data_IF_418341448137
#
_entry.id   IF_418341448137
#
_cell.length_a   1.000
_cell.length_b   1.000
_cell.length_c   1.000
_cell.angle_alpha   90.00
_cell.angle_beta   90.00
_cell.angle_gamma   90.00
#
_symmetry.space_group_name_H-M   'P 1'
#
loop_
_entity.id
_entity.type
_entity.pdbx_description
1 polymer ?
#
# COMPACT_ATOMS: atom_id res chain seq x y z
N UNK A 1 57.90 34.79 -34.25
CA UNK A 1 57.68 34.03 -33.12
C UNK A 1 56.06 33.55 -32.96
N UNK A 2 55.80 32.60 -33.30
CA UNK A 2 54.47 31.47 -33.54
C UNK A 2 53.91 31.29 -32.17
N UNK A 3 53.02 31.76 -32.01
CA UNK A 3 52.56 31.27 -30.28
C UNK A 3 51.65 29.69 -31.46
N UNK A 4 52.06 28.70 -30.79
CA UNK A 4 50.88 27.35 -30.74
C UNK A 4 49.87 27.62 -29.28
N UNK A 5 48.63 27.61 -29.75
CA UNK A 5 47.39 27.15 -28.82
C UNK A 5 47.26 25.55 -29.19
N UNK A 6 47.29 25.05 -27.49
CA UNK A 6 47.11 23.48 -27.21
C UNK A 6 45.81 23.78 -27.28
N UNK A 7 44.99 23.12 -27.70
CA UNK A 7 43.87 23.05 -27.09
C UNK A 7 43.77 21.62 -26.85
N UNK A 8 42.83 21.90 -25.38
CA UNK A 8 43.06 20.64 -24.31
C UNK A 8 41.51 19.92 -24.66
N UNK A 9 41.55 18.98 -25.00
CA UNK A 9 39.89 18.57 -25.40
C UNK A 9 39.83 17.76 -23.98
N UNK A 10 39.10 18.14 -23.54
CA UNK A 10 38.27 17.40 -22.25
C UNK A 10 37.85 16.77 -22.30
N UNK A 11 37.75 15.22 -21.80
CA UNK A 11 36.91 14.29 -22.22
C UNK A 11 35.32 14.37 -21.78
N UNK A 12 34.07 14.68 -22.33
CA UNK A 12 32.60 15.01 -21.76
C UNK A 12 32.57 13.13 -21.18
N UNK A 13 32.78 13.29 -19.51
CA UNK A 13 32.51 11.95 -19.03
C UNK A 13 30.97 11.85 -19.17
N UNK A 14 30.25 11.53 -20.04
CA UNK A 14 28.81 11.15 -19.93
C UNK A 14 28.79 10.12 -18.61
N UNK A 15 28.40 10.37 -17.54
CA UNK A 15 27.77 9.89 -16.61
C UNK A 15 26.32 9.28 -17.09
N UNK A 16 26.65 8.02 -17.62
CA UNK A 16 24.71 7.09 -17.84
C UNK A 16 24.89 6.84 -16.49
N UNK A 17 23.67 7.02 -16.17
CA UNK A 17 22.59 6.86 -14.86
C UNK A 17 22.16 5.35 -15.10
N UNK A 18 22.77 4.49 -14.52
CA UNK A 18 22.02 3.28 -14.48
C UNK A 18 21.03 3.10 -13.90
N UNK A 19 19.98 3.15 -14.47
CA UNK A 19 18.49 2.98 -14.58
C UNK A 19 18.14 1.86 -13.37
N UNK A 20 18.22 1.46 -12.39
CA UNK A 20 18.23 0.60 -11.56
C UNK A 20 17.23 -0.31 -12.03
N UNK A 21 17.20 -1.39 -11.41
CA UNK A 21 16.38 -2.64 -11.86
C UNK A 21 14.27 -2.45 -11.92
N UNK A 22 13.99 -1.70 -12.59
CA UNK A 22 12.83 -1.59 -12.91
C UNK A 22 12.09 -3.12 -12.43
N UNK A 23 12.22 -3.08 -10.96
CA UNK A 23 11.10 -4.19 -10.40
C UNK A 23 9.78 -3.80 -10.87
N UNK A 24 8.94 -5.30 -10.92
CA UNK A 24 7.82 -4.83 -11.41
C UNK A 24 7.05 -3.99 -10.14
N UNK A 25 6.42 -3.23 -10.41
CA UNK A 25 6.07 -1.92 -9.89
C UNK A 25 4.33 -2.30 -9.34
N UNK A 26 4.65 -2.42 -8.03
CA UNK A 26 3.44 -2.69 -7.44
C UNK A 26 3.31 -2.48 -6.23
N UNK A 27 2.37 -1.29 -6.01
CA UNK A 27 2.25 -0.73 -4.50
C UNK A 27 1.35 -1.51 -3.77
N UNK A 28 1.34 -1.89 -2.01
CA UNK A 28 1.02 -2.05 -1.60
C UNK A 28 0.13 -2.00 -0.35
N UNK A 29 -0.32 -2.63 0.60
CA UNK A 29 -0.58 -2.54 1.37
C UNK A 29 -1.39 -3.59 2.45
N UNK A 30 -0.87 -4.41 3.23
CA UNK A 30 -0.77 -6.06 3.31
C UNK A 30 -0.53 -5.68 4.91
N UNK A 31 -1.45 -6.56 5.61
CA UNK A 31 -1.02 -7.22 7.57
C UNK A 31 -2.10 -6.07 8.39
N UNK A 32 -0.98 -5.76 8.91
CA UNK A 32 -1.04 -4.62 10.37
C UNK A 32 -0.92 -2.60 9.20
N UNK A 33 -1.23 -2.71 8.47
CA UNK A 33 -0.92 -1.93 7.36
C UNK A 33 0.81 -1.59 6.90
N UNK A 34 1.18 -2.52 6.48
CA UNK A 34 2.28 -2.46 5.75
C UNK A 34 2.59 -1.76 4.53
N UNK A 35 3.09 -0.98 4.08
CA UNK A 35 2.95 -0.31 2.73
C UNK A 35 4.16 0.07 2.19
N UNK A 36 3.96 -0.79 0.39
CA UNK A 36 4.89 -0.96 -1.02
C UNK A 36 4.67 -0.11 -1.23
N UNK A 37 5.18 1.09 -1.62
CA UNK A 37 5.32 1.95 -2.65
C UNK A 37 5.38 1.55 -3.67
N UNK A 38 5.21 2.17 -5.32
CA UNK A 38 5.14 1.94 -6.18
C UNK A 38 6.93 1.82 -7.23
N UNK A 39 7.73 2.96 -6.61
CA UNK A 39 8.77 2.59 -6.45
C UNK A 39 10.05 1.91 -5.80
N UNK A 40 9.05 1.47 -4.59
CA UNK A 40 9.87 0.24 -3.96
C UNK A 40 10.15 1.24 -2.10
N UNK A 41 9.70 2.06 -1.96
CA UNK A 41 9.54 2.26 -0.51
C UNK A 41 8.78 1.89 0.57
N UNK A 42 9.25 1.16 1.74
CA UNK A 42 8.80 0.27 2.94
C UNK A 42 8.22 1.18 4.19
N UNK A 43 7.23 1.00 4.06
CA UNK A 43 6.78 2.31 6.03
C UNK A 43 5.41 1.07 6.38
N UNK A 44 4.78 1.55 7.23
CA UNK A 44 4.12 1.18 7.98
C UNK A 44 3.35 2.66 8.45
N UNK A 45 1.85 2.06 8.12
CA UNK A 45 0.39 3.36 8.46
C UNK A 45 -0.35 2.97 9.73
N UNK A 46 0.22 3.18 10.82
CA UNK A 46 -1.08 2.45 12.13
C UNK A 46 -1.73 3.50 12.58
N UNK A 47 -2.50 3.93 11.36
CA UNK A 47 -3.42 4.64 11.42
C UNK A 47 -4.86 4.05 11.23
N UNK A 48 -6.04 4.92 11.89
CA UNK A 48 -7.28 5.00 11.89
C UNK A 48 -7.83 5.96 10.63
N UNK A 49 -8.48 5.74 9.80
CA UNK A 49 -9.30 6.36 9.13
C UNK A 49 -9.35 6.10 7.54
N UNK A 50 -9.48 7.11 6.78
CA UNK A 50 -9.66 6.97 5.23
C UNK A 50 -9.13 7.35 4.23
N UNK A 51 -8.10 7.20 3.30
CA UNK A 51 -6.68 7.49 2.76
C UNK A 51 -7.04 7.00 1.65
N UNK A 52 -6.03 8.13 0.57
CA UNK A 52 -6.05 7.61 -0.74
C UNK A 52 -4.85 7.21 -0.67
N UNK A 53 -4.96 5.93 -1.36
CA UNK A 53 -3.69 5.10 -1.47
C UNK A 53 -3.12 5.37 -2.96
N UNK A 54 -3.59 5.43 -3.59
CA UNK A 54 -2.90 6.10 -5.22
C UNK A 54 -4.64 6.66 -6.02
N UNK A 55 -4.39 8.27 -6.70
CA UNK A 55 -4.78 8.45 -7.71
C UNK A 55 -4.17 9.36 -8.60
N UNK A 56 -4.51 9.17 -9.61
CA UNK A 56 -4.22 10.16 -10.85
C UNK A 56 -4.69 11.51 -10.78
N UNK A 57 -4.17 12.63 -11.49
CA UNK A 57 -4.29 14.01 -11.98
C UNK A 57 -5.01 14.24 -12.46
N UNK A 58 -5.18 13.12 -13.61
CA UNK A 58 -6.80 13.34 -14.44
C UNK A 58 -7.96 13.04 -13.82
N UNK A 59 -8.09 12.44 -12.74
CA UNK A 59 -9.38 12.42 -12.30
C UNK A 59 -10.15 11.28 -12.88
N UNK A 60 -9.48 10.07 -13.28
CA UNK A 60 -10.33 8.86 -13.62
C UNK A 60 -9.61 7.50 -13.21
N UNK A 61 -9.08 7.67 -12.16
CA UNK A 61 -7.79 6.51 -11.27
C UNK A 61 -8.40 7.20 -9.60
N UNK A 62 -8.67 6.57 -8.89
CA UNK A 62 -8.39 6.72 -7.16
C UNK A 62 -8.94 5.10 -7.02
N UNK A 63 -7.79 4.75 -5.93
CA UNK A 63 -7.90 3.85 -4.92
C UNK A 63 -8.06 4.84 -3.57
N UNK A 64 -8.80 4.17 -2.46
CA UNK A 64 -8.74 4.48 -1.19
C UNK A 64 -9.06 3.70 -0.23
N UNK A 65 -8.27 3.31 1.01
CA UNK A 65 -7.98 2.53 2.15
C UNK A 65 -8.86 2.95 3.30
N UNK A 66 -9.93 2.31 4.08
CA UNK A 66 -10.48 2.56 4.78
C UNK A 66 -9.75 1.41 6.15
N UNK A 67 -9.09 2.06 7.04
CA UNK A 67 -8.50 1.22 8.36
C UNK A 67 -9.02 1.55 9.62
N UNK A 68 -8.78 0.26 10.28
CA UNK A 68 -9.35 0.45 11.43
C UNK A 68 -8.55 -0.49 12.24
N UNK A 69 -8.52 0.39 13.62
CA UNK A 69 -8.30 -0.31 14.63
C UNK A 69 -8.35 -1.79 15.50
N UNK A 70 -7.56 -3.03 14.99
CA UNK A 70 -8.22 -4.09 15.76
C UNK A 70 -8.20 -4.22 16.75
N UNK A 71 -9.47 -5.04 17.09
CA UNK A 71 -10.30 -5.18 18.73
C UNK A 71 -9.17 -5.05 20.14
N UNK A 72 -8.18 -5.42 19.31
CA UNK A 72 -7.16 -5.68 20.96
C UNK A 72 -6.09 -5.00 20.77
N UNK A 73 -5.68 -4.36 20.33
CA UNK A 73 -4.88 -3.59 20.07
C UNK A 73 -5.21 -1.91 19.40
N UNK A 74 -4.74 -0.82 20.06
CA UNK A 74 -4.99 0.24 19.53
C UNK A 74 -3.96 0.48 18.36
N UNK A 75 -2.75 -0.16 18.86
CA UNK A 75 -1.35 0.05 18.37
C UNK A 75 -1.19 -0.37 17.13
N UNK A 76 -2.17 -1.07 16.16
CA UNK A 76 -2.18 -1.65 14.72
C UNK A 76 -3.91 -1.35 14.22
N UNK A 77 -3.10 -1.63 12.81
CA UNK A 77 -4.73 -1.29 12.26
C UNK A 77 -4.77 -2.20 10.77
N UNK A 78 -6.25 -2.46 10.10
CA UNK A 78 -6.12 -2.82 9.38
C UNK A 78 -6.92 -2.56 7.71
N UNK A 79 -6.80 -3.25 6.81
CA UNK A 79 -7.70 -2.64 5.77
C UNK A 79 -8.93 -3.41 5.72
N UNK A 80 -9.74 -2.57 6.80
CA UNK A 80 -11.58 -2.79 6.52
C UNK A 80 -12.38 -2.83 5.17
N UNK A 81 -11.90 -1.99 4.29
CA UNK A 81 -12.36 -1.50 3.17
C UNK A 81 -11.62 -0.87 1.99
N UNK A 82 -11.95 -1.19 0.59
CA UNK A 82 -10.92 -0.69 -0.41
C UNK A 82 -12.09 0.05 -1.47
N UNK A 83 -12.28 1.27 -1.69
CA UNK A 83 -12.96 2.02 -2.81
C UNK A 83 -11.80 2.37 -3.96
N UNK A 84 -12.54 2.34 -4.82
CA UNK A 84 -12.23 2.54 -6.20
C UNK A 84 -13.14 3.60 -7.21
N UNK A 85 -11.99 4.10 -7.90
CA UNK A 85 -12.89 5.27 -9.08
C UNK A 85 -12.15 4.46 -10.32
N UNK A 86 -12.96 3.74 -10.91
CA UNK A 86 -12.53 3.32 -12.37
C UNK A 86 -13.21 3.80 -13.48
N UNK A 87 -12.10 4.40 -14.25
CA UNK A 87 -12.95 5.40 -14.99
C UNK A 87 -14.21 6.61 -14.63
N UNK A 88 -14.79 6.16 -14.68
CA UNK A 88 -16.45 6.83 -14.67
C UNK A 88 -17.04 6.03 -13.33
N UNK A 89 -16.94 5.61 -12.84
CA UNK A 89 -17.40 4.06 -12.30
C UNK A 89 -17.07 3.94 -10.67
N UNK A 90 -17.95 3.68 -9.38
CA UNK A 90 -17.08 4.01 -8.41
C UNK A 90 -17.92 2.52 -7.90
N UNK A 91 -16.77 2.04 -7.45
CA UNK A 91 -16.77 0.45 -6.43
C UNK A 91 -16.46 0.55 -5.36
N UNK A 92 -16.69 -0.67 -4.91
CA UNK A 92 -16.19 -0.53 -2.85
C UNK A 92 -16.41 -1.92 -2.64
N UNK A 93 -15.59 -2.61 -2.07
CA UNK A 93 -15.22 -3.93 -1.00
C UNK A 93 -14.93 -3.80 -0.03
N UNK A 94 -15.84 -4.08 0.67
CA UNK A 94 -15.95 -4.18 2.34
C UNK A 94 -16.16 -5.05 3.26
N UNK A 95 -15.64 -5.20 4.37
CA UNK A 95 -15.76 -6.55 5.38
C UNK A 95 -16.60 -6.09 6.11
N UNK A 96 -17.98 -7.48 6.70
CA UNK A 96 -19.13 -6.77 7.49
C UNK A 96 -20.51 -6.42 6.27
N UNK A 97 -20.20 -6.60 5.01
CA UNK A 97 -21.15 -6.67 3.95
C UNK A 97 -21.72 -7.64 3.17
N UNK A 98 -22.79 -7.57 3.22
CA UNK A 98 -23.18 -9.20 2.32
C UNK A 98 -23.75 -8.30 0.99
N UNK A 99 -23.87 -8.68 0.03
CA UNK A 99 -22.42 -9.19 -0.56
C UNK A 99 -21.51 -8.08 -0.60
N UNK A 100 -20.38 -8.05 -0.13
CA UNK A 100 -19.25 -7.16 -0.18
C UNK A 100 -19.00 -6.50 -1.11
N UNK A 101 -19.13 -6.13 -2.50
CA UNK A 101 -18.89 -5.92 -3.46
C UNK A 101 -20.33 -4.65 -3.94
N UNK A 102 -19.94 -3.29 -3.69
CA UNK A 102 -21.00 -2.73 -4.48
C UNK A 102 -20.46 -1.66 -5.27
N UNK A 103 -21.26 -1.69 -6.48
CA UNK A 103 -20.70 -0.74 -7.88
C UNK A 103 -21.78 0.49 -7.87
N UNK A 104 -22.05 1.54 -8.14
CA UNK A 104 -22.47 2.37 -7.77
C UNK A 104 -23.62 2.88 -6.58
N UNK A 105 -23.26 2.72 -5.67
CA UNK A 105 -24.16 2.37 -4.40
C UNK A 105 -24.89 1.51 -4.42
N UNK A 106 -24.42 -0.06 -5.49
CA UNK A 106 -25.62 -0.64 -5.21
C UNK A 106 -24.93 -2.27 -5.27
N UNK A 107 -25.24 -2.83 -4.37
CA UNK A 107 -25.33 -4.42 -3.83
C UNK A 107 -24.93 -5.14 -4.98
N UNK A 108 -23.65 -5.82 -5.12
CA UNK A 108 -23.07 -6.76 -6.57
C UNK A 108 -22.69 -7.98 -5.80
N UNK A 109 -23.58 -9.28 -6.19
CA UNK A 109 -22.79 -10.85 -6.21
C UNK A 109 -22.37 -10.81 -7.11
N UNK A 110 -20.81 -11.59 -7.19
CA UNK A 110 -20.34 -12.13 -8.26
C UNK A 110 -19.88 -13.33 -7.76
N UNK A 111 -19.87 -14.11 -8.33
CA UNK A 111 -19.52 -15.66 -8.20
C UNK A 111 -17.99 -16.09 -8.53
N UNK A 112 -17.01 -16.76 -7.57
CA UNK A 112 -15.84 -17.17 -7.89
C UNK A 112 -15.56 -17.40 -9.81
N UNK A 113 -14.72 -16.95 -10.84
CA UNK A 113 -15.00 -16.97 -12.21
C UNK A 113 -15.76 -15.90 -13.11
N UNK A 114 -16.76 -15.26 -11.90
CA UNK A 114 -17.49 -14.17 -12.40
C UNK A 114 -16.65 -12.83 -12.79
N UNK A 115 -17.64 -12.08 -13.28
CA UNK A 115 -17.11 -10.59 -13.78
C UNK A 115 -17.83 -9.70 -14.05
N UNK A 116 -18.18 -8.51 -13.85
CA UNK A 116 -18.80 -7.45 -14.09
C UNK A 116 -17.82 -6.14 -15.35
N UNK A 117 -18.27 -5.84 -16.50
CA UNK A 117 -18.08 -4.96 -17.60
C UNK A 117 -18.50 -3.85 -16.58
N UNK A 118 -17.65 -2.59 -16.50
CA UNK A 118 -17.95 -1.35 -15.94
C UNK A 118 -17.85 -0.57 -17.63
N UNK A 119 -19.04 0.65 -17.25
CA UNK A 119 -18.69 1.76 -18.38
C UNK A 119 -16.99 2.44 -18.64
N UNK A 120 -16.88 2.31 -20.09
CA UNK A 120 -15.61 2.79 -20.63
C UNK A 120 -14.40 1.51 -20.54
N UNK A 121 -14.86 0.84 -20.55
CA UNK A 121 -14.00 -0.50 -20.38
C UNK A 121 -13.17 -0.85 -19.37
N UNK A 122 -13.60 -0.79 -18.56
CA UNK A 122 -13.07 -0.99 -16.84
C UNK A 122 -14.08 -2.53 -16.36
N UNK A 123 -13.28 -3.35 -15.58
CA UNK A 123 -14.32 -4.80 -15.17
C UNK A 123 -13.51 -5.10 -13.96
N UNK A 124 -14.46 -5.38 -13.22
CA UNK A 124 -14.49 -6.22 -11.95
C UNK A 124 -14.30 -7.53 -12.20
N UNK A 125 -13.38 -8.43 -11.41
CA UNK A 125 -13.52 -9.87 -11.38
C UNK A 125 -13.36 -10.80 -9.82
N UNK A 126 -14.31 -11.67 -9.74
CA UNK A 126 -14.12 -12.49 -8.71
C UNK A 126 -13.72 -13.56 -8.98
N UNK A 127 -12.05 -13.90 -8.05
CA UNK A 127 -11.21 -14.84 -7.65
C UNK A 127 -12.13 -15.92 -6.44
N UNK A 128 -11.53 -17.11 -6.15
CA UNK A 128 -11.53 -17.32 -4.53
C UNK A 128 -11.09 -16.81 -3.91
N UNK A 129 -9.94 -16.15 -4.08
CA UNK A 129 -9.02 -15.49 -2.83
C UNK A 129 -9.06 -13.68 -3.01
N UNK A 130 -10.60 -13.39 -3.75
CA UNK A 130 -10.69 -12.07 -3.92
C UNK A 130 -11.24 -11.16 -4.98
N UNK A 131 -11.26 -9.98 -5.38
CA UNK A 131 -11.55 -9.01 -6.80
C UNK A 131 -10.63 -8.17 -7.44
N UNK A 132 -10.55 -9.13 -8.72
CA UNK A 132 -9.57 -8.30 -9.31
C UNK A 132 -9.92 -6.72 -10.25
N UNK A 133 -9.65 -5.68 -10.14
CA UNK A 133 -10.37 -4.67 -10.68
C UNK A 133 -9.72 -4.14 -11.79
N UNK A 134 -9.89 -3.83 -13.04
CA UNK A 134 -9.09 -3.83 -14.23
C UNK A 134 -9.69 -1.97 -14.86
N UNK A 135 -9.13 -1.23 -14.86
CA UNK A 135 -9.33 0.27 -15.70
C UNK A 135 -8.73 -0.20 -17.24
N UNK A 136 -9.59 0.82 -17.74
CA UNK A 136 -9.55 0.60 -19.43
C UNK A 136 -8.37 0.60 -20.03
N UNK A 137 -7.22 1.17 -19.11
CA UNK A 137 -6.02 1.13 -19.43
C UNK A 137 -4.90 0.27 -19.89
N UNK A 138 -5.65 -0.69 -18.62
CA UNK A 138 -4.88 -2.09 -18.28
C UNK A 138 -3.86 -2.00 -17.22
N UNK A 139 -4.33 -0.59 -16.34
CA UNK A 139 -3.74 -1.11 -14.79
C UNK A 139 -4.92 -1.85 -13.99
N UNK A 140 -4.76 -2.59 -13.01
CA UNK A 140 -5.21 -3.93 -11.89
C UNK A 140 -4.91 -3.07 -10.73
N UNK A 141 -5.88 -3.65 -9.48
CA UNK A 141 -5.61 -3.81 -8.10
C UNK A 141 -6.47 -5.36 -8.01
N UNK A 142 -5.66 -6.17 -7.08
CA UNK A 142 -6.02 -7.12 -6.60
C UNK A 142 -6.63 -7.27 -5.03
N UNK A 143 -7.72 -7.28 -4.86
CA UNK A 143 -8.10 -7.03 -3.41
C UNK A 143 -8.78 -8.24 -2.74
N UNK A 144 -7.12 -8.85 -1.82
CA UNK A 144 -7.06 -10.15 -1.40
C UNK A 144 -7.80 -10.46 -0.25
N UNK A 145 -9.12 -10.90 -0.13
CA UNK A 145 -9.77 -11.05 0.88
C UNK A 145 -9.09 -11.91 1.93
N UNK A 146 -8.42 -11.56 3.48
CA UNK A 146 -8.19 -12.33 4.44
C UNK A 146 -9.12 -12.55 5.19
N UNK A 147 -8.68 -13.50 6.36
CA UNK A 147 -9.84 -13.64 7.51
C UNK A 147 -9.35 -12.27 8.44
N UNK A 148 -10.71 -11.61 8.47
CA UNK A 148 -10.92 -10.15 9.46
C UNK A 148 -9.99 -9.05 8.93
N UNK A 149 -9.64 -9.36 7.57
CA UNK A 149 -8.90 -7.70 7.11
C UNK A 149 -8.90 -8.29 5.42
N UNK A 150 -8.59 -7.27 4.36
CA UNK A 150 -8.07 -6.85 3.42
C UNK A 150 -6.55 -6.41 2.83
N UNK A 151 -6.39 -7.12 1.37
CA UNK A 151 -4.92 -6.45 1.59
C UNK A 151 -4.95 -5.92 0.03
N UNK A 152 -4.02 -5.14 -0.65
CA UNK A 152 -4.38 -4.16 -1.72
C UNK A 152 -3.46 -4.38 -2.18
N UNK A 153 -3.36 -4.95 -3.83
CA UNK A 153 -2.37 -4.93 -4.51
C UNK A 153 -2.68 -4.04 -5.83
N UNK A 154 -1.68 -3.00 -5.93
CA UNK A 154 -2.38 -1.76 -7.27
C UNK A 154 -1.22 -1.90 -8.25
N UNK A 155 -1.18 -2.55 -9.37
CA UNK A 155 0.07 -2.42 -10.48
C UNK A 155 -0.45 -1.35 -12.12
N UNK A 156 -0.29 -0.34 -11.98
CA UNK A 156 -0.41 0.40 -12.80
C UNK A 156 -0.05 -0.02 -14.16
N UNK A 157 -0.48 0.40 -15.00
CA UNK A 157 0.13 0.97 -16.69
C UNK A 157 1.46 1.97 -15.83
N UNK A 158 2.77 1.60 -16.94
CA UNK A 158 3.47 2.79 -17.35
C UNK A 158 3.29 4.29 -17.88
N UNK A 159 2.11 3.88 -18.51
CA UNK A 159 1.78 5.43 -18.73
C UNK A 159 1.68 6.40 -17.66
N UNK A 160 1.09 5.71 -16.60
CA UNK A 160 0.81 6.76 -15.19
C UNK A 160 1.58 7.17 -14.35
N UNK A 161 2.99 7.16 -14.86
CA UNK A 161 4.25 7.36 -14.69
C UNK A 161 4.07 8.97 -13.94
N UNK A 162 4.65 9.14 -12.73
CA UNK A 162 4.40 10.88 -12.43
C UNK A 162 3.34 11.46 -12.89
N UNK A 163 2.35 10.53 -12.82
CA UNK A 163 1.02 11.30 -12.73
C UNK A 163 0.30 10.89 -11.29
N UNK A 164 0.73 9.86 -10.52
CA UNK A 164 0.05 9.51 -9.40
C UNK A 164 0.67 9.92 -8.11
N UNK A 165 -0.49 9.66 -7.39
CA UNK A 165 -0.11 10.56 -5.58
C UNK A 165 -0.77 9.41 -4.52
N UNK A 166 -0.06 9.65 -3.55
CA UNK A 166 -1.14 9.08 -2.30
C UNK A 166 0.28 7.94 -1.55
N UNK A 167 -0.60 6.86 -0.75
CA UNK A 167 -0.18 6.21 -0.03
C UNK A 167 1.21 5.12 -0.78
N UNK A 168 0.94 5.47 -2.03
CA UNK A 168 1.58 4.38 -2.95
C UNK A 168 2.88 5.44 -3.32
N UNK A 169 2.88 6.39 -3.50
CA UNK A 169 4.10 7.52 -4.23
C UNK A 169 3.40 7.97 -5.15
N UNK A 170 4.90 8.85 -5.49
CA UNK A 170 4.32 9.32 -6.92
C UNK A 170 4.71 8.84 -8.19
N UNK A 171 5.12 7.34 -8.48
CA UNK A 171 5.50 6.15 -9.51
C UNK A 171 6.38 6.57 -10.54
N UNK A 172 7.52 7.91 -10.02
CA UNK A 172 8.48 8.26 -10.73
C UNK A 172 9.50 7.29 -11.23
N UNK A 173 10.02 6.22 -10.21
CA UNK A 173 10.95 5.68 -10.30
C UNK A 173 12.06 5.87 -9.43
N UNK A 174 12.07 6.78 -8.44
CA UNK A 174 12.56 7.21 -7.25
C UNK A 174 12.19 7.09 -5.41
N UNK A 175 12.35 6.07 -5.24
CA UNK A 175 11.92 5.72 -3.49
C UNK A 175 11.87 6.77 -2.66
N UNK A 176 12.88 7.40 -2.71
CA UNK A 176 13.26 8.33 -2.11
C UNK A 176 12.72 9.65 -1.71
N UNK A 177 11.80 10.14 -2.52
CA UNK A 177 10.88 10.85 -3.00
C UNK A 177 9.33 10.53 -2.62
N UNK A 178 9.03 9.09 -2.69
CA UNK A 178 7.79 8.87 -2.61
C UNK A 178 7.30 9.15 -1.23
N UNK A 179 8.36 9.25 -0.12
CA UNK A 179 8.02 9.64 1.58
C UNK A 179 8.13 10.50 1.59
N UNK A 180 8.78 11.91 1.12
CA UNK A 180 8.72 13.46 1.40
C UNK A 180 7.34 13.80 2.62
N UNK A 181 6.08 13.12 2.09
CA UNK A 181 5.20 13.54 3.49
C UNK A 181 5.24 12.30 4.33
N UNK A 182 5.83 11.05 4.10
CA UNK A 182 5.45 9.82 4.79
C UNK A 182 6.88 9.11 5.41
N UNK A 183 8.20 9.58 4.69
CA UNK A 183 9.48 9.35 5.44
C UNK A 183 9.36 9.69 7.16
N UNK A 184 9.01 10.59 7.38
CA UNK A 184 8.78 11.33 8.80
C UNK A 184 8.21 10.20 9.37
N UNK A 185 7.18 9.42 9.21
CA UNK A 185 6.29 8.36 9.55
C UNK A 185 7.11 6.72 9.34
N UNK A 186 7.20 6.20 8.29
CA UNK A 186 8.34 5.26 8.45
C UNK A 186 9.39 4.92 9.18
N UNK A 187 10.01 6.25 9.34
CA UNK A 187 11.31 6.68 10.32
C UNK A 187 11.40 6.12 11.44
N UNK A 188 9.83 5.54 12.00
CA UNK A 188 9.28 5.12 13.35
C UNK A 188 9.19 4.00 13.32
N UNK A 189 9.26 2.89 12.32
CA UNK A 189 8.85 1.30 12.32
C UNK A 189 10.00 0.80 12.42
N UNK A 190 11.16 1.15 11.70
CA UNK A 190 12.40 0.34 11.73
C UNK A 190 13.40 1.06 12.61
N UNK A 191 13.72 0.30 13.66
CA UNK A 191 14.59 0.53 14.50
C UNK A 191 16.30 0.93 14.63
N UNK A 192 15.98 2.00 13.68
CA UNK A 192 17.78 2.37 12.71
C UNK A 192 18.08 4.01 13.21
N UNK A 193 16.86 4.47 13.50
CA UNK A 193 16.67 5.65 13.50
C UNK A 193 16.56 6.76 15.05
N UNK A 194 17.86 6.50 15.50
CA UNK A 194 18.21 7.52 16.48
C UNK A 194 18.16 8.48 16.66
N UNK A 195 17.29 9.20 16.13
CA UNK A 195 17.99 11.13 16.02
C UNK A 195 17.18 11.82 15.35
N UNK A 196 15.58 11.53 14.46
CA UNK A 196 14.51 12.72 14.41
C UNK A 196 14.21 13.18 15.23
N UNK A 197 14.43 14.45 14.97
CA UNK A 197 13.31 15.24 16.29
C UNK A 197 11.98 14.60 16.26
N UNK A 198 11.23 14.34 17.51
CA UNK A 198 9.88 14.63 17.81
C UNK A 198 8.97 15.52 17.11
N UNK A 199 9.79 16.62 16.39
CA UNK A 199 8.70 17.67 15.56
C UNK A 199 8.99 16.89 14.38
N UNK A 200 9.59 16.27 13.77
CA UNK A 200 9.18 15.70 12.49
C UNK A 200 8.49 14.96 12.30
N UNK A 201 8.60 14.05 13.65
CA UNK A 201 7.15 12.97 14.02
C UNK A 201 5.87 13.78 13.51
N UNK A 202 5.95 14.53 14.30
CA UNK A 202 4.57 15.49 14.59
C UNK A 202 4.14 16.00 13.23
N UNK A 203 5.15 16.51 12.44
CA UNK A 203 4.55 17.02 11.10
C UNK A 203 4.39 16.30 10.42
N UNK A 204 5.22 15.16 10.38
CA UNK A 204 4.21 13.80 9.25
C UNK A 204 2.89 13.36 9.67
N UNK A 205 2.77 13.31 11.11
CA UNK A 205 1.50 12.98 11.65
C UNK A 205 0.32 13.94 11.08
N UNK A 206 0.74 15.02 11.35
CA UNK A 206 -0.08 16.20 10.99
C UNK A 206 -0.67 16.29 9.17
N UNK A 207 0.64 16.40 8.50
CA UNK A 207 0.41 15.85 6.92
C UNK A 207 -0.57 14.55 6.35
N UNK A 208 -0.17 13.92 7.64
CA UNK A 208 -1.28 12.03 6.92
C UNK A 208 -2.61 12.61 7.31
N UNK A 209 -2.83 13.62 8.49
CA UNK A 209 -4.05 13.81 9.04
C UNK A 209 -4.49 15.11 8.20
N UNK A 210 -3.80 15.88 7.58
CA UNK A 210 -4.76 17.11 7.05
C UNK A 210 -5.44 16.53 5.78
N UNK A 211 -6.68 17.59 5.73
CA UNK A 211 -7.52 17.01 4.38
C UNK A 211 -7.64 17.77 3.39
N UNK A 212 -7.08 18.63 3.34
CA UNK A 212 -6.17 19.92 2.60
C UNK A 212 -5.27 19.39 2.11
N UNK A 213 -4.29 19.00 2.12
CA UNK A 213 -2.84 18.82 1.62
C UNK A 213 -2.10 17.19 1.88
N UNK A 214 -3.19 16.18 2.82
CA UNK A 214 -2.20 15.24 3.58
C UNK A 214 -3.43 14.03 2.19
N UNK A 215 -2.98 12.59 2.89
CA UNK A 215 -3.62 11.42 1.99
C UNK A 215 -4.91 11.34 3.12
N UNK A 216 -5.42 11.84 3.69
CA UNK A 216 -6.91 11.68 4.37
C UNK A 216 -7.73 12.08 3.53
N UNK A 217 -8.70 11.25 3.45
CA UNK A 217 -10.33 11.12 2.63
C UNK A 217 -11.13 12.31 3.42
N UNK A 218 -11.84 13.37 2.88
CA UNK A 218 -12.86 14.29 3.82
C UNK A 218 -13.90 13.51 2.71
N UNK A 219 -15.09 13.94 3.47
CA UNK A 219 -16.35 13.58 3.02
C UNK A 219 -16.97 13.94 1.32
N UNK A 220 -16.26 14.95 1.24
CA UNK A 220 -16.40 15.72 -0.35
C UNK A 220 -15.70 14.52 -1.29
N UNK A 221 -14.75 14.16 -0.71
CA UNK A 221 -13.64 13.36 -1.48
C UNK A 221 -14.02 11.91 -1.64
N UNK A 222 -14.92 11.44 -0.47
CA UNK A 222 -14.89 9.88 -0.22
C UNK A 222 -15.76 9.16 -1.35
N UNK A 223 -15.31 7.93 -1.86
CA UNK A 223 -15.68 6.91 -2.52
C UNK A 223 -16.03 5.80 -1.70
N UNK A 224 -16.12 6.17 -0.60
CA UNK A 224 -16.77 4.62 0.23
C UNK A 224 -18.19 5.30 0.38
N UNK A 225 -19.00 4.14 0.33
CA UNK A 225 -20.80 4.36 0.90
C UNK A 225 -20.59 4.08 2.62
N UNK A 226 -21.75 4.64 3.05
CA UNK A 226 -21.64 5.30 4.74
C UNK A 226 -22.91 4.49 5.10
N UNK A 227 -23.04 3.48 5.87
CA UNK A 227 -24.54 3.22 6.98
C UNK A 227 -25.29 4.74 7.47
N UNK A 228 -26.33 4.92 7.49
CA UNK A 228 -26.66 5.90 7.99
C UNK A 228 -26.15 6.48 9.64
N UNK A 229 -26.15 8.10 9.60
CA UNK A 229 -25.67 8.69 10.93
C UNK A 229 -23.73 7.91 10.34
N UNK A 230 -23.06 7.60 9.82
CA UNK A 230 -21.77 7.04 9.29
C UNK A 230 -21.05 8.05 8.47
N UNK A 231 -19.82 8.33 8.61
CA UNK A 231 -19.24 9.45 7.83
C UNK A 231 -17.51 9.23 7.80
N UNK A 232 -16.75 9.69 7.22
CA UNK A 232 -15.27 9.68 7.46
C UNK A 232 -14.75 9.90 9.04
N UNK A 233 -15.36 10.86 9.28
CA UNK A 233 -15.26 11.09 10.59
C UNK A 233 -15.80 9.53 11.67
N UNK A 234 -16.35 9.17 11.16
CA UNK A 234 -16.94 7.87 12.48
C UNK A 234 -15.70 6.95 12.34
N UNK A 235 -14.63 6.58 10.96
CA UNK A 235 -13.56 5.97 10.60
C UNK A 235 -12.09 6.45 11.18
N UNK A 236 -12.09 7.82 11.75
CA UNK A 236 -10.72 8.83 11.92
C UNK A 236 -10.77 8.29 13.73
N UNK A 237 -9.50 7.42 14.02
CA UNK A 237 -9.36 7.74 15.35
C UNK A 237 -7.68 8.17 15.59
N UNK A 238 -7.26 8.79 16.53
CA UNK A 238 -6.12 9.45 16.59
C UNK A 238 -4.88 8.60 16.21
N UNK A 239 -3.68 8.59 16.00
CA UNK A 239 -2.38 7.35 15.75
C UNK A 239 -2.24 7.44 16.95
N UNK A 240 -1.75 5.98 17.17
CA UNK A 240 -1.24 5.58 18.37
C UNK A 240 0.31 6.28 18.79
N UNK A 241 0.15 6.45 20.14
CA UNK A 241 1.38 7.29 21.24
C UNK A 241 2.56 6.06 20.88
N UNK A 242 2.30 5.13 20.68
CA UNK A 242 3.34 4.01 20.49
C UNK A 242 3.72 3.25 19.04
N UNK A 243 4.50 3.00 18.72
CA UNK A 243 4.45 1.75 17.11
C UNK A 243 4.43 0.67 17.90
N UNK A 244 3.98 -0.18 17.21
CA UNK A 244 3.63 -1.35 17.50
C UNK A 244 5.39 -1.96 16.84
N UNK A 245 6.00 -3.24 17.69
CA UNK A 245 7.32 -3.57 17.56
C UNK A 245 7.12 -4.94 17.91
N UNK A 246 7.97 -6.10 17.74
CA UNK A 246 8.00 -7.27 18.12
C UNK A 246 8.32 -6.99 19.00
N UNK A 247 9.46 -6.52 19.56
CA UNK A 247 9.77 -5.79 20.72
C UNK A 247 9.26 -5.11 21.64
N UNK A 248 8.14 -4.50 21.50
CA UNK A 248 6.77 -4.28 23.08
C UNK A 248 6.21 -5.47 22.90
N UNK A 249 6.36 -6.28 22.19
CA UNK A 249 5.28 -7.67 22.51
C UNK A 249 5.77 -8.36 23.84
N UNK A 250 4.96 -9.19 24.90
CA UNK A 250 5.07 -9.90 25.36
C UNK A 250 6.07 -11.16 25.01
N UNK A 251 6.89 -11.48 26.12
CA UNK A 251 7.75 -12.29 25.50
C UNK A 251 7.35 -14.13 24.62
N UNK A 252 5.60 -14.34 25.24
CA UNK A 252 5.22 -15.57 25.26
C UNK A 252 4.76 -15.35 23.92
N UNK A 253 3.83 -14.11 23.46
CA UNK A 253 3.51 -13.78 22.52
C UNK A 253 4.12 -13.48 21.24
N UNK A 254 5.56 -12.73 21.71
CA UNK A 254 6.31 -13.33 20.53
C UNK A 254 6.98 -14.16 20.10
N UNK A 255 7.19 -15.20 21.39
CA UNK A 255 7.25 -16.76 20.59
C UNK A 255 6.19 -17.51 20.05
N UNK A 256 5.22 -17.33 20.11
CA UNK A 256 4.40 -17.97 19.49
C UNK A 256 3.73 -17.03 18.08
N UNK A 257 4.04 -15.70 18.12
CA UNK A 257 3.89 -15.28 16.55
C UNK A 257 5.08 -15.79 15.67
N UNK A 258 6.27 -15.84 16.48
CA UNK A 258 7.52 -16.20 15.83
C UNK A 258 7.18 -17.84 14.78
N UNK A 259 6.68 -18.69 16.07
CA UNK A 259 6.68 -20.05 15.31
C UNK A 259 5.60 -20.02 14.35
N UNK A 260 4.39 -19.07 14.23
CA UNK A 260 2.91 -18.74 13.76
C UNK A 260 3.89 -18.31 12.15
N UNK A 261 5.04 -17.44 12.21
CA UNK A 261 5.27 -16.84 10.93
C UNK A 261 6.37 -18.16 10.20
N UNK A 262 7.15 -18.61 10.82
CA UNK A 262 7.95 -19.89 10.09
C UNK A 262 7.27 -20.87 9.85
N UNK A 263 5.67 -21.55 10.63
CA UNK A 263 5.40 -22.61 10.42
C UNK A 263 4.63 -22.36 8.84
N UNK A 264 4.57 -20.88 8.80
CA UNK A 264 4.10 -20.15 7.50
C UNK A 264 4.73 -20.57 6.18
N UNK A 265 5.90 -20.60 6.61
CA UNK A 265 6.87 -20.76 5.83
C UNK A 265 7.66 -18.96 5.33
N UNK A 266 7.54 -18.41 6.35
CA UNK A 266 8.02 -16.77 6.09
C UNK A 266 9.72 -16.95 6.69
N UNK A 267 10.36 -16.87 5.37
CA UNK A 267 11.80 -16.50 5.70
C UNK A 267 12.73 -15.39 5.10
N UNK A 268 11.58 -14.57 4.93
CA UNK A 268 12.32 -13.29 4.67
C UNK A 268 12.56 -12.34 5.72
N UNK A 269 13.61 -11.82 6.02
CA UNK A 269 14.15 -11.22 7.66
C UNK A 269 13.22 -10.17 7.81
N UNK A 270 12.91 -9.53 6.36
CA UNK A 270 11.85 -8.20 7.19
C UNK A 270 10.59 -8.03 6.96
N UNK A 271 10.31 -9.70 6.07
CA UNK A 271 8.34 -9.98 6.20
C UNK A 271 8.47 -10.72 7.44
N UNK A 272 9.56 -11.37 8.07
CA UNK A 272 9.19 -12.06 9.36
C UNK A 272 9.00 -10.96 10.24
N UNK A 273 9.72 -10.05 10.41
CA UNK A 273 9.65 -9.33 11.40
C UNK A 273 8.25 -8.32 11.77
N UNK A 274 7.76 -7.84 10.28
CA UNK A 274 6.44 -7.87 10.14
C UNK A 274 5.14 -8.67 10.58
N UNK A 275 5.56 -9.79 10.26
CA UNK A 275 4.80 -11.23 10.17
C UNK A 275 4.62 -11.24 12.15
N UNK A 276 5.89 -11.65 13.14
CA UNK A 276 5.38 -11.45 14.09
C UNK A 276 4.90 -10.00 14.71
N UNK A 277 4.67 -8.81 14.29
CA UNK A 277 3.92 -8.05 14.76
C UNK A 277 2.84 -7.81 14.47
N UNK A 278 2.68 -8.31 13.28
CA UNK A 278 0.99 -9.10 12.86
C UNK A 278 -0.07 -9.83 13.90
N UNK A 279 1.24 -10.98 13.57
CA UNK A 279 0.45 -12.13 14.33
C UNK A 279 0.27 -11.96 16.00
N UNK A 280 1.44 -11.17 16.63
CA UNK A 280 1.59 -11.11 18.07
C UNK A 280 0.65 -9.71 18.34
N UNK A 281 0.32 -8.78 17.51
CA UNK A 281 -0.75 -7.48 18.23
C UNK A 281 -2.34 -8.10 18.09
N UNK A 282 -2.88 -8.54 16.44
CA UNK A 282 -3.71 -8.92 15.98
C UNK A 282 -4.54 -10.57 16.91
N UNK A 283 -3.37 -10.98 17.24
CA UNK A 283 -3.69 -12.75 17.82
C UNK A 283 -4.15 -13.81 16.82
N UNK A 284 -4.12 -13.04 15.56
CA UNK A 284 -4.64 -14.09 14.19
C UNK A 284 -3.19 -14.39 13.65
N UNK A 285 -3.35 -15.71 13.58
CA UNK A 285 -2.43 -16.55 12.77
C UNK A 285 -2.51 -15.95 11.47
N UNK A 286 -3.69 -16.22 10.74
CA UNK A 286 -4.49 -15.72 9.37
C UNK A 286 -2.87 -14.74 8.66
N UNK A 287 -1.98 -13.75 9.62
CA UNK A 287 -1.88 -12.64 9.24
C UNK A 287 -0.56 -13.53 8.65
N UNK A 288 -0.05 -14.68 9.37
CA UNK A 288 1.15 -15.01 8.64
C UNK A 288 0.72 -15.98 7.39
N UNK A 289 -0.04 -16.66 7.18
CA UNK A 289 -0.47 -16.68 5.19
C UNK A 289 -0.25 -15.04 4.96
N UNK A 290 -0.42 -14.25 5.10
CA UNK A 290 -0.44 -13.31 4.33
C UNK A 290 0.41 -12.76 4.05
N UNK A 291 1.56 -12.79 5.17
CA UNK A 291 3.05 -12.37 4.88
C UNK A 291 3.76 -13.42 3.97
N UNK A 292 2.94 -14.44 3.98
CA UNK A 292 3.94 -15.50 3.09
C UNK A 292 3.36 -15.59 1.90
N UNK A 293 2.36 -14.94 1.42
CA UNK A 293 1.44 -14.47 0.09
C UNK A 293 2.51 -13.86 -0.15
N UNK A 294 2.76 -12.63 0.12
CA UNK A 294 3.82 -11.37 -0.16
C UNK A 294 4.97 -11.77 -0.08
N UNK A 295 5.75 -12.49 0.52
CA UNK A 295 6.99 -13.43 0.10
C UNK A 295 7.09 -14.25 -1.63
N UNK A 296 5.99 -15.17 -1.93
CA UNK A 296 5.91 -15.82 -3.03
C UNK A 296 5.78 -14.65 -3.99
N UNK A 297 4.90 -13.44 -4.04
CA UNK A 297 4.60 -12.24 -4.79
C UNK A 297 5.99 -12.09 -5.26
N UNK A 298 6.60 -11.51 -4.08
CA UNK A 298 7.97 -11.04 -4.48
C UNK A 298 8.79 -12.00 -4.78
N UNK A 299 9.24 -12.91 -4.91
CA UNK A 299 9.57 -14.00 -5.98
C UNK A 299 9.30 -14.43 -7.09
N UNK A 300 8.07 -14.42 -7.33
CA UNK A 300 7.67 -14.42 -8.76
C UNK A 300 7.41 -13.34 -9.63
N UNK A 301 7.75 -11.95 -9.30
CA UNK A 301 7.91 -10.78 -9.80
C UNK A 301 9.52 -10.82 -10.34
N UNK A 302 10.47 -10.80 -8.83
CA UNK A 302 11.95 -11.47 -9.54
C UNK A 302 12.20 -12.30 -10.36
N UNK A 303 11.94 -13.58 -10.65
CA UNK A 303 11.52 -14.64 -11.89
C UNK A 303 11.49 -13.88 -12.95
N UNK A 304 10.26 -13.35 -13.18
CA UNK A 304 9.35 -12.74 -14.51
C UNK A 304 10.18 -11.32 -15.08
N UNK A 305 11.33 -10.96 -13.83
CA UNK A 305 12.37 -9.38 -14.20
C UNK A 305 13.69 -10.59 -15.03
N UNK A 306 13.97 -11.63 -14.25
CA UNK A 306 15.60 -12.37 -15.18
C UNK A 306 14.62 -12.67 -16.45
N UNK A 307 13.77 -12.97 -16.28
CA UNK A 307 13.49 -13.59 -17.89
C UNK A 307 13.27 -12.63 -18.79
N UNK A 308 12.84 -11.38 -18.39
CA UNK A 308 12.35 -10.25 -19.45
C UNK A 308 14.12 -9.61 -19.84
N UNK A 309 14.49 -9.71 -18.95
CA UNK A 309 16.34 -9.50 -19.04
C UNK A 309 17.07 -10.32 -19.77
N UNK A 310 16.50 -11.54 -20.16
CA UNK A 310 17.45 -12.85 -20.97
C UNK A 310 17.09 -12.49 -22.19
N UNK A 311 16.18 -12.06 -22.84
CA UNK A 311 15.32 -11.80 -23.99
C UNK A 311 15.85 -10.49 -24.45
#
# INVERSE_FOLDING_TARGET
>A
MKQRLIYIALPLLVFASAAGPVGAMEGRAWGDIHVQTLDGATYDVQAAGEFVASRSTAGDFEVQLRLESTGFSNYVSIVTAVAVLVDTSRASVALGREPMLSVEEQPVTLSPGGGLDLPKGGRIERSERGYEIFWSDGSSLFIKIGKGHLNAFLRPVLTRRSTLSGLFGNFNGNPMDDVDAVTAIGAFGSGTSSGLNAGLADLARSLLFDEDNGWLVSQQTSLFEYAPGKSTRTFRKPAPNREASAAGLPASWRRQAHAACEEAGVTDRDLLEACIVDVGYTRDESFAETAAAVQARNHSNWESDLERRSR
#
